data_IF_489722834270
#
_entry.id   IF_489722834270
#
_cell.length_a   1.000
_cell.length_b   1.000
_cell.length_c   1.000
_cell.angle_alpha   90.00
_cell.angle_beta   90.00
_cell.angle_gamma   90.00
#
_symmetry.space_group_name_H-M   'P 1'
#
loop_
_entity.id
_entity.type
_entity.pdbx_description
1 polymer ?
#
# COMPACT_ATOMS: atom_id res chain seq x y z
N UNK A 1 -25.76 15.10 23.70
CA UNK A 1 -25.32 15.03 21.84
C UNK A 1 -23.94 14.49 21.55
N UNK A 2 -23.28 14.57 22.49
CA UNK A 2 -21.50 14.64 21.94
C UNK A 2 -21.00 13.27 21.14
N UNK A 3 -21.66 12.24 21.31
CA UNK A 3 -21.34 11.07 20.87
C UNK A 3 -21.46 10.91 19.34
N UNK A 4 -22.34 11.06 18.38
CA UNK A 4 -22.55 11.35 16.87
C UNK A 4 -21.50 11.96 16.26
N UNK A 5 -20.75 12.98 17.03
CA UNK A 5 -19.78 13.67 16.32
C UNK A 5 -18.28 13.01 16.40
N UNK A 6 -18.04 12.08 17.44
CA UNK A 6 -16.81 11.82 17.40
C UNK A 6 -16.98 10.25 17.15
N UNK A 7 -18.04 9.53 16.54
CA UNK A 7 -18.24 8.07 15.75
C UNK A 7 -18.06 9.11 13.85
N UNK A 8 -18.44 10.29 13.80
CA UNK A 8 -18.42 10.23 12.25
C UNK A 8 -16.69 10.84 11.80
N UNK A 9 -16.04 11.50 13.24
CA UNK A 9 -15.02 11.98 13.24
C UNK A 9 -14.07 10.92 13.53
N UNK A 10 -14.24 9.93 13.30
CA UNK A 10 -13.44 8.71 13.80
C UNK A 10 -13.38 7.99 12.16
N UNK A 11 -14.82 7.99 11.83
CA UNK A 11 -14.82 7.23 10.43
C UNK A 11 -14.71 8.06 9.40
N UNK A 12 -14.17 9.16 9.50
CA UNK A 12 -13.59 10.28 8.46
C UNK A 12 -11.93 9.70 8.62
N UNK A 13 -11.43 9.87 9.88
CA UNK A 13 -10.20 9.64 9.98
C UNK A 13 -9.70 8.20 9.54
N UNK A 14 -10.66 7.48 9.60
CA UNK A 14 -10.33 5.94 8.31
C UNK A 14 -10.55 5.86 7.25
N UNK A 15 -11.00 6.77 6.53
CA UNK A 15 -11.42 6.44 5.51
C UNK A 15 -10.62 7.72 4.95
N UNK A 16 -9.84 8.80 5.32
CA UNK A 16 -8.66 9.08 5.02
C UNK A 16 -7.42 8.73 5.30
N UNK A 17 -7.21 7.72 5.77
CA UNK A 17 -5.94 6.61 6.44
C UNK A 17 -6.30 5.44 5.01
N UNK A 18 -7.34 4.87 4.72
CA UNK A 18 -7.79 3.95 3.79
C UNK A 18 -7.36 4.44 2.75
N UNK A 19 -7.86 5.44 2.08
CA UNK A 19 -7.41 6.24 0.73
C UNK A 19 -5.62 6.78 0.80
N UNK A 20 -5.57 7.02 1.25
CA UNK A 20 -3.51 7.20 1.30
C UNK A 20 -3.35 5.62 1.03
N UNK A 21 -3.49 4.93 1.90
CA UNK A 21 -2.88 3.81 1.51
C UNK A 21 -3.76 3.08 0.46
N UNK A 22 -4.54 3.17 -0.01
CA UNK A 22 -5.37 2.87 -1.43
C UNK A 22 -4.49 3.20 -2.32
N UNK A 23 -4.22 4.57 -2.45
CA UNK A 23 -3.45 5.37 -3.43
C UNK A 23 -1.83 4.86 -3.45
N UNK A 24 -1.60 4.39 -2.24
CA UNK A 24 -0.16 4.00 -2.38
C UNK A 24 0.28 2.49 -2.57
N UNK A 25 -0.85 1.70 -2.36
CA UNK A 25 -0.84 0.71 -2.99
C UNK A 25 -0.89 0.33 -4.46
N UNK A 26 -2.11 1.06 -4.79
CA UNK A 26 -1.69 1.32 -6.86
C UNK A 26 -0.40 1.92 -7.50
N UNK A 27 0.45 2.92 -6.84
CA UNK A 27 1.39 3.33 -7.30
C UNK A 27 2.48 2.27 -7.04
N UNK A 28 2.49 1.64 -6.09
CA UNK A 28 3.16 0.23 -5.73
C UNK A 28 3.10 -0.66 -7.03
N UNK A 29 1.59 -1.04 -7.24
CA UNK A 29 1.30 -2.00 -7.84
C UNK A 29 1.96 -2.10 -9.77
N UNK A 30 1.69 -0.76 -9.83
CA UNK A 30 1.98 -0.26 -11.25
C UNK A 30 3.49 -0.26 -11.51
N UNK A 31 4.17 -0.33 -10.65
CA UNK A 31 5.33 -0.24 -10.58
C UNK A 31 6.73 -1.83 -10.40
N UNK A 32 5.26 -2.75 -9.76
CA UNK A 32 5.76 -4.08 -9.57
C UNK A 32 5.00 -5.70 -10.72
N UNK A 33 3.88 -4.33 -11.53
CA UNK A 33 3.95 -4.87 -12.37
C UNK A 33 4.82 -5.43 -13.94
N UNK A 34 5.70 -6.78 -13.62
CA UNK A 34 6.11 -7.64 -14.91
C UNK A 34 6.76 -6.53 -15.75
N UNK A 35 7.98 -6.14 -15.03
CA UNK A 35 9.01 -5.02 -16.34
C UNK A 35 8.77 -5.83 -18.16
N UNK A 36 8.99 -7.46 -18.15
CA UNK A 36 9.15 -7.83 -19.10
C UNK A 36 8.48 -7.85 -20.56
N UNK A 37 7.75 -6.91 -20.49
CA UNK A 37 6.91 -6.24 -21.28
C UNK A 37 7.55 -5.08 -21.57
N UNK A 38 8.00 -4.21 -21.01
CA UNK A 38 8.74 -3.06 -21.08
C UNK A 38 10.16 -3.25 -22.34
N UNK A 39 10.00 -2.12 -23.11
CA UNK A 39 11.07 -2.13 -24.08
C UNK A 39 12.26 -1.67 -23.98
N UNK A 40 13.51 -2.42 -23.93
CA UNK A 40 15.02 -2.25 -22.96
C UNK A 40 15.32 -3.38 -22.06
N UNK A 41 14.14 -4.79 -22.03
CA UNK A 41 14.33 -5.55 -20.76
C UNK A 41 15.05 -6.59 -21.25
N UNK A 42 16.22 -6.97 -20.72
CA UNK A 42 17.11 -7.66 -21.05
C UNK A 42 16.46 -9.40 -20.28
N UNK A 43 15.69 -11.09 -20.85
CA UNK A 43 15.01 -11.59 -20.62
C UNK A 43 16.84 -12.58 -19.79
N UNK A 44 17.36 -12.81 -19.95
CA UNK A 44 18.90 -13.48 -20.04
C UNK A 44 19.76 -12.66 -19.08
N UNK A 45 19.86 -11.68 -18.78
CA UNK A 45 20.23 -11.05 -17.57
C UNK A 45 19.54 -9.24 -17.15
N UNK A 46 18.36 -9.51 -16.35
CA UNK A 46 17.94 -8.41 -16.23
C UNK A 46 18.51 -6.78 -15.25
N UNK A 47 19.53 -7.96 -14.76
CA UNK A 47 20.34 -6.44 -14.26
C UNK A 47 21.14 -5.31 -15.04
N UNK A 48 20.77 -5.75 -16.69
CA UNK A 48 21.59 -5.44 -17.65
C UNK A 48 20.64 -4.92 -18.60
N UNK A 49 19.19 -4.45 -18.15
CA UNK A 49 18.31 -4.29 -18.83
C UNK A 49 18.31 -2.15 -18.83
N UNK A 50 17.99 -1.93 -19.69
CA UNK A 50 17.90 -0.55 -19.99
C UNK A 50 17.12 0.23 -20.70
N UNK A 51 17.52 1.47 -20.07
CA UNK A 51 15.94 2.51 -19.98
C UNK A 51 15.39 2.10 -19.56
N UNK A 52 13.76 2.69 -19.52
CA UNK A 52 12.87 2.55 -18.58
C UNK A 52 12.29 1.16 -18.10
N UNK A 53 12.86 0.09 -18.59
CA UNK A 53 12.77 -1.19 -18.26
C UNK A 53 14.02 -1.52 -17.03
N UNK A 54 14.95 -0.61 -16.73
CA UNK A 54 15.95 -0.79 -15.88
C UNK A 54 15.29 0.09 -14.32
N UNK A 55 14.24 1.20 -14.88
CA UNK A 55 13.94 1.67 -13.45
C UNK A 55 12.21 1.25 -13.22
N UNK A 56 12.29 0.21 -14.07
CA UNK A 56 10.67 -0.56 -13.85
C UNK A 56 11.14 -1.60 -12.38
N UNK A 57 12.39 -2.38 -13.10
CA UNK A 57 13.11 -3.41 -12.21
C UNK A 57 13.81 -2.57 -10.65
N UNK A 58 14.48 -1.73 -10.53
CA UNK A 58 14.20 -0.89 -9.54
C UNK A 58 13.65 -0.46 -8.76
N UNK A 59 12.05 -0.02 -9.50
CA UNK A 59 10.68 0.11 -8.51
C UNK A 59 10.33 -1.03 -8.26
N UNK A 60 10.19 -2.17 -9.05
CA UNK A 60 9.45 -3.29 -8.79
C UNK A 60 10.25 -4.15 -7.33
N UNK A 61 11.69 -3.62 -7.26
CA UNK A 61 12.50 -3.99 -5.86
C UNK A 61 12.58 -3.61 -4.94
N UNK A 62 11.85 -2.23 -5.29
CA UNK A 62 11.59 -0.92 -4.07
C UNK A 62 10.05 -1.32 -3.67
N UNK A 63 9.34 -1.43 -4.48
CA UNK A 63 7.85 -2.36 -4.53
C UNK A 63 7.69 -3.18 -3.70
N UNK A 64 8.35 -4.23 -3.63
CA UNK A 64 8.13 -5.60 -2.60
C UNK A 64 8.90 -5.08 -1.11
N UNK A 65 9.51 -4.17 -0.92
CA UNK A 65 9.66 -3.68 0.32
C UNK A 65 8.60 -2.94 1.02
N UNK A 66 7.73 -2.09 -0.03
CA UNK A 66 6.88 -1.21 0.41
C UNK A 66 5.02 -2.59 0.86
N UNK A 67 5.31 -3.50 0.15
CA UNK A 67 4.00 -4.42 -0.15
C UNK A 67 4.10 -5.42 1.29
N UNK A 68 5.41 -5.20 1.97
CA UNK A 68 5.92 -5.66 3.23
C UNK A 68 5.27 -5.02 3.94
N UNK A 69 5.00 -3.81 3.98
CA UNK A 69 5.34 -2.29 5.17
C UNK A 69 3.47 -2.61 5.27
N UNK A 70 3.06 -2.86 3.87
CA UNK A 70 1.55 -2.40 3.97
C UNK A 70 0.58 -3.73 4.20
N UNK A 71 1.36 -5.11 4.45
CA UNK A 71 0.79 -5.89 5.29
C UNK A 71 0.60 -5.87 6.70
N UNK A 72 1.82 -5.06 7.32
CA UNK A 72 1.93 -4.74 8.63
C UNK A 72 0.81 -3.60 8.89
N UNK A 73 1.16 -2.76 8.12
CA UNK A 73 -0.47 -1.34 8.36
C UNK A 73 -1.51 -1.88 8.24
N UNK A 74 -2.28 -2.89 7.40
CA UNK A 74 -3.23 -3.38 7.09
C UNK A 74 -3.53 -4.37 8.85
N UNK A 75 -2.79 -4.59 9.24
CA UNK A 75 -2.54 -5.73 10.87
C UNK A 75 -3.36 -4.47 11.86
N UNK A 76 -2.51 -3.85 12.00
CA UNK A 76 -2.15 -2.33 12.37
C UNK A 76 -3.81 -1.96 12.80
N UNK A 77 -4.16 -1.62 11.40
CA UNK A 77 -5.54 -1.23 11.31
C UNK A 77 -6.74 -2.23 11.74
N UNK A 78 -6.52 -3.17 11.74
CA UNK A 78 -7.52 -4.83 11.69
C UNK A 78 -7.46 -4.42 13.70
N UNK A 79 -6.54 -4.41 14.05
CA UNK A 79 -6.38 -4.08 15.59
C UNK A 79 -6.87 -3.28 15.86
N UNK A 80 -6.35 -1.95 15.62
CA UNK A 80 -7.11 -0.78 15.86
C UNK A 80 -8.74 -1.00 15.89
N UNK A 81 -9.36 -1.44 15.05
CA UNK A 81 -10.98 -1.42 14.73
C UNK A 81 -11.44 -2.59 15.47
N UNK A 82 -10.64 -3.91 15.77
CA UNK A 82 -11.37 -4.75 17.39
C UNK A 82 -10.96 -3.99 18.82
N UNK A 83 -9.88 -2.93 18.65
CA UNK A 83 -9.90 -2.32 19.93
C UNK A 83 -11.14 -1.09 20.39
N UNK A 84 -11.20 -0.72 18.80
CA UNK A 84 -12.28 0.40 19.16
C UNK A 84 -13.44 0.08 19.81
N UNK A 85 -13.83 -1.18 19.02
CA UNK A 85 -15.21 -1.56 19.21
C UNK A 85 -15.31 -2.74 20.43
N UNK A 86 -14.40 -3.21 20.67
CA UNK A 86 -14.42 -4.16 22.57
C UNK A 86 -14.39 -2.80 23.52
N UNK A 87 -13.83 -1.51 23.04
CA UNK A 87 -14.02 -0.79 24.37
C UNK A 87 -15.11 0.34 23.95
N UNK A 88 -15.94 -0.10 23.21
CA UNK A 88 -17.60 0.80 23.09
C UNK A 88 -18.42 -0.52 23.97
N UNK A 89 -18.11 -1.55 24.04
CA UNK A 89 -18.66 -2.84 24.56
C UNK A 89 -18.77 -2.80 26.04
N UNK A 90 -17.95 -2.44 26.58
CA UNK A 90 -17.29 -2.49 28.17
C UNK A 90 -17.49 -1.41 28.43
#
# INVERSE_FOLDING_TARGET
MAETGSLMGMVGAFIAVAIMLGIGTIILGGAATDCSTVTGYDSTTPASSTGWAQQCLQNESQSQAGYSLLMITLIVVAAVVVLTVVRMLG
#
